data_IF_867852703069
#
_entry.id   IF_867852703069
#
_cell.length_a   1.000
_cell.length_b   1.000
_cell.length_c   1.000
_cell.angle_alpha   90.00
_cell.angle_beta   90.00
_cell.angle_gamma   90.00
#
_symmetry.space_group_name_H-M   'P 1'
#
loop_
_entity.id
_entity.type
_entity.pdbx_description
1 polymer ?
#
# COMPACT_ATOMS: atom_id res chain seq x y z
N UNK A 1 -61.67 -20.19 -14.91
CA UNK A 1 -61.77 -19.96 -13.50
C UNK A 1 -60.70 -20.75 -12.93
N UNK A 2 -59.47 -19.89 -12.98
CA UNK A 2 -58.99 -20.00 -11.36
C UNK A 2 -58.25 -21.16 -11.04
N UNK A 3 -56.54 -21.13 -11.04
CA UNK A 3 -56.06 -20.08 -10.66
C UNK A 3 -53.95 -20.83 -11.42
N UNK A 4 -52.89 -20.29 -11.53
CA UNK A 4 -52.48 -20.10 -11.07
C UNK A 4 -50.93 -19.39 -11.79
N UNK A 5 -51.17 -17.65 -10.75
CA UNK A 5 -49.42 -16.97 -11.06
C UNK A 5 -48.53 -17.73 -10.58
N UNK A 6 -47.43 -17.72 -11.30
CA UNK A 6 -45.91 -17.83 -10.32
C UNK A 6 -44.92 -17.11 -11.45
N UNK A 7 -45.17 -15.97 -10.85
CA UNK A 7 -43.54 -15.66 -11.65
C UNK A 7 -42.30 -16.16 -10.75
N UNK A 8 -41.90 -16.92 -11.54
CA UNK A 8 -40.59 -17.46 -11.59
C UNK A 8 -39.16 -15.96 -11.94
N UNK A 9 -39.39 -15.32 -11.00
CA UNK A 9 -38.19 -14.30 -10.41
C UNK A 9 -36.56 -15.22 -10.65
N UNK A 10 -35.71 -14.23 -11.69
CA UNK A 10 -34.41 -14.20 -11.68
C UNK A 10 -33.89 -15.22 -10.93
N UNK A 11 -33.08 -15.86 -11.63
CA UNK A 11 -31.83 -16.85 -11.06
C UNK A 11 -30.47 -16.81 -11.68
N UNK A 12 -30.67 -15.14 -11.30
CA UNK A 12 -28.92 -14.69 -11.67
C UNK A 12 -28.07 -15.47 -10.49
N UNK A 13 -27.58 -16.47 -10.75
CA UNK A 13 -26.78 -17.62 -9.95
C UNK A 13 -25.68 -16.82 -9.76
N UNK A 14 -25.32 -16.05 -8.65
CA UNK A 14 -24.01 -15.79 -8.09
C UNK A 14 -23.45 -17.19 -7.73
N UNK A 15 -22.68 -17.04 -8.72
CA UNK A 15 -21.53 -18.33 -8.83
C UNK A 15 -20.13 -17.90 -9.44
N UNK A 16 -19.60 -17.11 -9.00
CA UNK A 16 -17.65 -17.86 -8.56
C UNK A 16 -16.90 -16.17 -8.37
N UNK A 17 -17.09 -16.05 -6.87
CA UNK A 17 -15.86 -15.31 -5.58
C UNK A 17 -14.84 -15.66 -5.81
N UNK A 18 -13.71 -15.71 -6.93
CA UNK A 18 -12.55 -15.52 -7.12
C UNK A 18 -11.97 -14.36 -6.70
N UNK A 19 -12.05 -13.65 -5.66
CA UNK A 19 -11.37 -12.72 -5.35
C UNK A 19 -10.20 -13.46 -4.76
N UNK A 20 -8.82 -13.01 -5.97
CA UNK A 20 -7.50 -13.71 -6.05
C UNK A 20 -7.16 -12.59 -4.73
N UNK A 21 -7.29 -13.05 -3.57
CA UNK A 21 -6.32 -12.68 -2.74
C UNK A 21 -4.97 -13.39 -2.64
N UNK A 22 -4.27 -13.11 -3.57
CA UNK A 22 -2.65 -13.42 -3.28
C UNK A 22 -1.98 -11.96 -2.85
N UNK A 23 -1.82 -12.23 -1.58
CA UNK A 23 -0.80 -11.99 -0.07
C UNK A 23 -0.76 -13.16 0.45
N UNK A 24 0.02 -13.43 -0.23
CA UNK A 24 0.92 -14.73 0.36
C UNK A 24 2.08 -14.00 1.36
N UNK A 25 2.11 -13.77 2.50
CA UNK A 25 2.29 -13.08 3.55
C UNK A 25 2.43 -14.33 4.73
N UNK A 26 3.67 -15.53 4.41
CA UNK A 26 4.05 -16.41 4.93
C UNK A 26 5.22 -15.86 5.67
N UNK A 27 5.59 -15.62 6.38
CA UNK A 27 7.09 -15.32 6.40
C UNK A 27 7.20 -15.62 8.60
N UNK A 28 7.04 -16.48 8.59
CA UNK A 28 7.59 -16.83 10.15
C UNK A 28 9.32 -17.08 10.06
N UNK A 29 9.72 -15.90 9.38
CA UNK A 29 10.89 -15.99 9.62
C UNK A 29 11.78 -14.95 10.18
N UNK A 30 13.16 -15.07 11.15
CA UNK A 30 13.64 -13.98 11.60
C UNK A 30 13.10 -12.18 10.49
N UNK A 31 12.87 -11.19 11.22
CA UNK A 31 12.41 -9.54 10.67
C UNK A 31 13.60 -8.91 10.55
N UNK A 32 13.97 -9.55 8.82
CA UNK A 32 15.21 -8.54 8.66
C UNK A 32 14.41 -7.54 7.51
N UNK A 33 14.67 -6.17 8.72
CA UNK A 33 14.11 -5.05 8.56
C UNK A 33 15.16 -4.06 7.52
N UNK A 34 14.56 -3.50 6.25
CA UNK A 34 15.77 -2.50 5.66
C UNK A 34 15.27 -0.87 6.27
N UNK A 35 16.29 -0.57 7.00
CA UNK A 35 16.68 0.40 7.45
C UNK A 35 17.06 1.56 7.02
N UNK A 36 16.19 2.63 6.65
CA UNK A 36 16.28 3.94 5.54
C UNK A 36 17.82 4.00 5.97
N UNK A 37 18.47 4.42 4.75
CA UNK A 37 19.89 5.17 4.72
C UNK A 37 20.24 6.53 3.64
N UNK A 38 20.93 7.44 4.17
CA UNK A 38 21.34 8.31 3.50
C UNK A 38 20.26 9.22 3.53
N UNK A 39 19.59 9.25 2.03
CA UNK A 39 18.61 10.25 1.75
C UNK A 39 17.08 9.68 1.93
N UNK A 40 17.17 8.63 1.95
CA UNK A 40 16.04 7.68 2.27
C UNK A 40 14.97 7.79 3.33
N UNK A 41 13.79 7.79 2.40
CA UNK A 41 12.76 8.45 3.76
C UNK A 41 11.57 7.25 3.57
N UNK A 42 10.85 6.87 4.84
CA UNK A 42 9.51 6.22 5.53
C UNK A 42 8.45 7.32 4.60
N UNK A 43 7.25 6.23 4.07
CA UNK A 43 5.96 7.01 3.77
C UNK A 43 5.05 6.04 3.48
N UNK A 44 3.45 6.77 3.53
CA UNK A 44 2.57 6.19 3.61
C UNK A 44 1.77 6.63 2.24
N UNK A 45 1.43 5.40 1.65
CA UNK A 45 1.29 5.68 0.21
C UNK A 45 -0.65 6.42 0.33
N UNK A 46 -0.80 7.65 0.23
CA UNK A 46 -2.22 8.46 0.72
C UNK A 46 -3.09 8.34 -0.57
N UNK A 47 -2.60 8.24 -2.01
CA UNK A 47 -3.60 8.00 -3.07
C UNK A 47 -2.82 7.69 -4.34
N UNK A 48 -3.79 6.59 -5.12
CA UNK A 48 -3.45 6.37 -6.37
C UNK A 48 -3.13 7.27 -7.73
N UNK A 49 -2.22 7.72 -8.22
CA UNK A 49 -2.31 8.63 -9.30
C UNK A 49 -2.39 8.04 -10.97
N UNK A 50 -2.36 6.21 -10.98
CA UNK A 50 -2.38 6.29 -12.01
C UNK A 50 -0.63 6.28 -12.87
N UNK A 51 -0.52 5.53 -13.63
CA UNK A 51 0.83 5.16 -14.52
C UNK A 51 1.85 4.93 -13.78
N UNK A 52 1.86 3.98 -12.87
CA UNK A 52 2.67 3.49 -11.86
C UNK A 52 3.16 4.76 -10.78
N UNK A 53 2.46 6.01 -10.70
CA UNK A 53 2.97 7.05 -10.17
C UNK A 53 1.44 7.09 -8.73
N UNK A 54 2.17 7.42 -7.36
CA UNK A 54 1.33 7.21 -6.34
C UNK A 54 1.88 9.02 -5.75
N UNK A 55 1.06 9.35 -4.55
CA UNK A 55 1.12 10.65 -3.79
C UNK A 55 1.58 9.85 -2.66
N UNK A 56 2.53 9.93 -1.76
CA UNK A 56 2.92 9.19 -0.52
C UNK A 56 3.02 10.55 0.26
N UNK A 57 2.65 10.33 2.15
CA UNK A 57 3.05 11.05 2.83
C UNK A 57 4.35 10.95 3.40
N UNK A 58 5.44 11.63 3.38
CA UNK A 58 6.69 10.91 3.76
C UNK A 58 6.79 11.36 5.60
N UNK A 59 7.79 10.40 6.31
CA UNK A 59 7.83 11.40 7.35
C UNK A 59 8.49 12.29 7.74
N UNK A 60 8.91 12.88 6.76
CA UNK A 60 9.65 14.43 6.59
C UNK A 60 8.57 15.79 6.35
N UNK A 61 7.50 14.96 7.02
CA UNK A 61 6.23 15.72 6.64
C UNK A 61 5.96 16.30 5.33
N UNK A 62 6.81 16.43 4.15
CA UNK A 62 6.56 16.60 2.61
C UNK A 62 5.56 15.74 2.06
N UNK A 63 4.66 16.14 1.07
CA UNK A 63 3.94 14.82 0.12
C UNK A 63 4.51 14.64 -0.91
N UNK A 64 4.98 13.69 -1.89
CA UNK A 64 5.74 13.14 -2.64
C UNK A 64 4.91 12.56 -3.67
N UNK A 65 5.24 12.75 -4.98
CA UNK A 65 4.61 12.02 -6.12
C UNK A 65 5.75 11.07 -6.28
N UNK A 66 5.79 9.80 -5.69
CA UNK A 66 6.74 8.55 -6.60
C UNK A 66 6.17 7.90 -7.56
N UNK A 67 7.20 7.35 -7.63
CA UNK A 67 7.19 6.26 -9.16
C UNK A 67 7.49 5.35 -8.67
N UNK A 68 6.75 4.35 -9.48
CA UNK A 68 7.11 2.71 -9.16
C UNK A 68 8.38 2.80 -10.52
N UNK A 69 9.67 2.22 -10.06
CA UNK A 69 10.50 1.67 -10.94
C UNK A 69 9.99 0.44 -11.72
N UNK A 70 10.46 0.02 -12.96
CA UNK A 70 9.75 -0.89 -13.39
C UNK A 70 9.87 -1.97 -13.09
N UNK A 71 11.04 -2.51 -12.84
CA UNK A 71 11.78 -3.22 -12.27
C UNK A 71 10.83 -4.04 -11.36
N UNK A 72 10.20 -2.83 -10.47
CA UNK A 72 9.35 -3.22 -8.96
C UNK A 72 7.66 -3.70 -9.56
N UNK A 73 7.75 -3.20 -10.65
CA UNK A 73 6.43 -2.68 -11.09
C UNK A 73 5.41 -4.18 -11.30
N UNK A 74 6.33 -5.04 -11.66
CA UNK A 74 5.65 -6.48 -11.94
C UNK A 74 5.40 -7.14 -10.26
N UNK A 75 5.92 -6.70 -9.56
CA UNK A 75 6.30 -7.58 -8.20
C UNK A 75 5.47 -6.66 -6.95
N UNK A 76 5.39 -5.85 -7.19
CA UNK A 76 5.05 -4.72 -6.35
C UNK A 76 3.61 -4.33 -6.24
N UNK A 77 2.45 -4.92 -5.51
CA UNK A 77 1.45 -4.58 -5.34
C UNK A 77 1.34 -3.65 -4.06
N UNK A 78 0.91 -1.92 -4.79
CA UNK A 78 0.54 -1.03 -3.61
C UNK A 78 -0.96 -0.81 -3.59
N UNK A 79 -0.91 -0.87 -2.49
CA UNK A 79 -2.55 -0.72 -1.81
C UNK A 79 -1.96 0.89 -1.36
N UNK A 80 -3.60 1.46 -0.89
CA UNK A 80 -3.43 3.15 -0.24
C UNK A 80 -2.97 2.02 1.37
N UNK A 81 -2.41 3.20 2.26
CA UNK A 81 -1.59 3.02 3.87
C UNK A 81 -0.82 2.08 3.95
N UNK A 82 -0.13 1.87 2.91
CA UNK A 82 0.72 0.85 3.03
C UNK A 82 2.41 1.30 3.15
N UNK A 83 2.76 0.99 3.71
CA UNK A 83 4.21 1.99 4.54
C UNK A 83 5.73 1.43 3.02
N UNK A 84 5.85 2.38 2.88
CA UNK A 84 7.42 2.18 1.42
C UNK A 84 8.60 3.33 2.09
N UNK A 85 9.61 2.27 1.51
CA UNK A 85 10.69 3.31 1.87
C UNK A 85 10.72 3.55 0.16
N UNK A 86 11.10 5.04 0.11
CA UNK A 86 11.40 6.49 -1.00
C UNK A 86 12.57 7.10 -0.95
N UNK A 87 12.83 6.82 -2.04
CA UNK A 87 14.24 7.65 -2.40
C UNK A 87 13.86 9.11 -3.36
N UNK A 88 13.99 10.00 -2.51
CA UNK A 88 14.07 11.33 -3.45
C UNK A 88 14.89 11.35 -4.65
N UNK A 89 14.41 12.34 -5.50
CA UNK A 89 15.39 12.67 -6.61
C UNK A 89 16.07 13.77 -6.20
N UNK A 90 17.55 13.63 -6.41
CA UNK A 90 18.15 14.71 -6.07
C UNK A 90 18.37 16.35 -6.65
N UNK A 91 17.86 16.24 -7.62
CA UNK A 91 17.17 17.51 -8.39
C UNK A 91 16.09 18.50 -9.04
N UNK A 92 15.31 17.24 -8.24
CA UNK A 92 13.71 17.77 -8.23
C UNK A 92 12.92 18.04 -7.20
N UNK A 93 13.90 18.46 -6.14
CA UNK A 93 14.10 18.00 -4.85
C UNK A 93 13.11 17.96 -4.15
N UNK A 94 12.07 16.85 -3.29
CA UNK A 94 11.44 17.02 -2.23
C UNK A 94 9.73 16.55 -2.77
N UNK A 95 9.32 17.19 -4.03
CA UNK A 95 8.13 16.72 -4.93
C UNK A 95 8.58 15.41 -5.11
N UNK A 96 9.77 14.62 -5.58
CA UNK A 96 8.94 13.73 -6.63
C UNK A 96 9.94 12.21 -5.79
N UNK A 97 9.91 11.42 -6.00
CA UNK A 97 10.81 10.21 -6.02
C UNK A 97 10.50 9.07 -6.12
N UNK A 98 11.41 7.94 -6.06
CA UNK A 98 10.85 6.67 -6.78
C UNK A 98 10.80 5.70 -5.28
N UNK A 99 10.07 5.02 -5.68
CA UNK A 99 10.01 3.65 -4.33
C UNK A 99 10.56 2.31 -4.74
N UNK A 100 11.47 2.14 -3.41
CA UNK A 100 12.53 1.47 -3.28
C UNK A 100 11.77 0.05 -2.95
N UNK A 101 10.96 0.05 -1.98
CA UNK A 101 10.31 -1.48 -0.95
C UNK A 101 9.14 -1.13 -0.49
N UNK A 102 8.34 -2.04 -0.08
CA UNK A 102 7.50 -2.05 0.70
C UNK A 102 7.51 -2.98 1.45
N UNK A 103 7.52 -2.20 2.73
CA UNK A 103 7.49 -2.85 4.07
C UNK A 103 6.28 -4.23 4.37
N UNK A 104 6.21 -5.18 5.07
CA UNK A 104 4.86 -5.99 5.26
C UNK A 104 4.74 -5.49 6.56
N UNK A 105 3.35 -6.11 7.38
CA UNK A 105 3.04 -5.90 8.34
C UNK A 105 3.22 -6.32 9.53
N UNK A 106 4.38 -7.32 9.60
CA UNK A 106 5.08 -7.43 10.46
C UNK A 106 6.67 -6.53 10.66
N UNK A 107 7.12 -6.32 9.59
CA UNK A 107 8.49 -4.83 9.46
C UNK A 107 7.93 -3.87 9.70
N UNK A 108 6.54 -3.63 9.58
CA UNK A 108 5.66 -2.45 10.11
C UNK A 108 5.74 -1.99 11.79
N UNK A 109 5.48 -3.18 12.12
CA UNK A 109 4.98 -3.56 13.85
C UNK A 109 6.56 -3.11 14.14
N UNK A 110 7.51 -3.89 13.57
CA UNK A 110 8.66 -3.64 13.78
C UNK A 110 9.09 -2.25 14.32
N UNK A 111 9.00 -1.33 12.91
CA UNK A 111 9.08 -0.11 12.62
C UNK A 111 8.42 0.69 13.60
N UNK A 112 7.42 0.34 14.06
CA UNK A 112 6.75 1.07 15.32
C UNK A 112 7.24 1.21 16.66
N UNK A 113 7.44 -0.30 17.09
CA UNK A 113 7.98 -0.48 18.13
C UNK A 113 9.16 0.25 17.94
N UNK A 114 10.30 0.21 17.00
CA UNK A 114 11.43 1.08 17.10
C UNK A 114 11.53 2.35 17.44
N UNK A 115 10.39 3.27 16.72
CA UNK A 115 9.86 4.48 17.20
C UNK A 115 10.22 4.98 15.56
N UNK A 116 10.66 4.46 14.73
CA UNK A 116 10.75 5.64 13.49
C UNK A 116 9.22 5.52 12.92
N UNK A 117 7.86 4.56 12.71
CA UNK A 117 6.82 4.92 12.47
C UNK A 117 5.98 5.49 13.68
N UNK A 118 6.34 6.59 14.26
CA UNK A 118 5.92 6.99 15.64
C UNK A 118 4.65 8.14 14.95
N UNK A 119 4.85 8.91 14.10
CA UNK A 119 4.41 10.43 13.62
C UNK A 119 3.11 9.98 12.50
N UNK A 120 2.65 8.60 12.31
CA UNK A 120 1.87 8.85 11.20
C UNK A 120 0.45 8.43 11.39
N UNK A 121 0.46 8.08 12.81
CA UNK A 121 -1.25 7.73 13.28
C UNK A 121 -2.26 8.77 14.00
N UNK A 122 -2.47 9.59 13.19
CA UNK A 122 -3.39 10.85 13.48
C UNK A 122 -4.78 10.46 12.57
N UNK A 123 -5.77 9.54 12.60
CA UNK A 123 -6.57 9.98 13.65
C UNK A 123 -7.55 8.77 14.76
N UNK A 124 -6.75 8.89 16.10
CA UNK A 124 -8.04 8.59 16.63
C UNK A 124 -8.91 9.16 17.10
N UNK A 125 -9.81 9.11 15.84
CA UNK A 125 -11.09 10.03 15.94
C UNK A 125 -12.23 10.01 17.78
N UNK A 126 -11.92 10.67 18.40
CA UNK A 126 -12.49 10.74 19.87
C UNK A 126 -13.77 11.25 19.37
#
# INVERSE_FOLDING_TARGET
>A
MSDDNLNDTEDFGEDDVLERSFDNNQDEGPIRVKMPKGKQVLGIVTQRLGGGRMRVACMDGKTRICRVPGRLKKSLWVREENVLLIEPWEFGGDEKGDVIYKYRKNQISWLKKSGYLDKINTDDEF
#
